data_IF_430351380940
#
_entry.id   IF_430351380940
#
_cell.length_a   1.000
_cell.length_b   1.000
_cell.length_c   1.000
_cell.angle_alpha   90.00
_cell.angle_beta   90.00
_cell.angle_gamma   90.00
#
_symmetry.space_group_name_H-M   'P 1'
#
loop_
_entity.id
_entity.type
_entity.pdbx_description
1 polymer ?
#
# COMPACT_ATOMS: atom_id res chain seq x y z
N UNK A 1 -5.78 -15.00 2.84
CA UNK A 1 -4.13 -14.54 3.05
C UNK A 1 -4.22 -13.47 3.93
N UNK A 2 -2.94 -13.27 5.19
CA UNK A 2 -2.54 -12.70 5.93
C UNK A 2 -1.00 -11.53 5.21
N UNK A 3 -2.00 -10.27 5.29
CA UNK A 3 -0.81 -9.13 4.47
C UNK A 3 0.20 -9.22 5.37
N UNK A 4 0.30 -9.22 6.55
CA UNK A 4 1.24 -8.93 7.60
C UNK A 4 2.33 -9.73 7.12
N UNK A 5 2.20 -11.11 6.92
CA UNK A 5 3.15 -12.17 6.32
C UNK A 5 4.25 -11.52 5.71
N UNK A 6 3.26 -11.08 4.56
CA UNK A 6 4.41 -10.26 3.20
C UNK A 6 5.17 -9.16 3.72
N UNK A 7 4.88 -8.54 4.78
CA UNK A 7 5.61 -7.03 5.01
C UNK A 7 7.09 -8.35 6.20
N UNK A 8 6.78 -9.12 7.14
CA UNK A 8 7.60 -9.80 7.62
C UNK A 8 8.56 -10.51 6.77
N UNK A 9 8.09 -11.12 5.79
CA UNK A 9 9.09 -11.91 4.35
C UNK A 9 9.99 -10.88 3.95
N UNK A 10 9.37 -9.52 3.42
CA UNK A 10 10.50 -8.10 3.49
C UNK A 10 11.11 -8.24 4.21
N UNK A 11 10.86 -7.79 5.47
CA UNK A 11 11.68 -7.89 6.64
C UNK A 11 13.01 -8.59 6.39
N UNK A 12 12.86 -10.16 6.72
CA UNK A 12 13.75 -11.21 6.96
C UNK A 12 14.85 -11.36 5.25
N UNK A 13 14.20 -10.59 4.24
CA UNK A 13 14.52 -10.68 2.91
C UNK A 13 15.81 -9.48 2.92
N UNK A 14 15.42 -8.95 3.57
CA UNK A 14 16.54 -7.32 3.63
C UNK A 14 17.70 -7.58 4.75
N UNK A 15 17.46 -9.07 5.69
CA UNK A 15 18.77 -9.36 6.10
C UNK A 15 19.49 -10.29 5.44
N UNK A 16 18.43 -11.42 5.13
CA UNK A 16 19.52 -12.49 5.11
C UNK A 16 19.54 -12.61 3.78
N UNK A 17 19.16 -11.69 2.71
CA UNK A 17 19.75 -11.68 1.35
C UNK A 17 20.03 -10.53 0.84
N UNK A 18 21.42 -10.47 1.11
CA UNK A 18 22.35 -8.92 1.15
C UNK A 18 22.77 -9.15 -0.41
N UNK A 19 22.03 -9.37 -1.60
CA UNK A 19 22.36 -9.30 -2.88
C UNK A 19 21.01 -8.50 -3.83
N UNK A 20 21.10 -8.38 -5.31
CA UNK A 20 20.03 -7.24 -5.67
C UNK A 20 18.81 -8.12 -5.83
N UNK A 21 18.75 -9.40 -5.93
CA UNK A 21 17.58 -10.10 -6.23
C UNK A 21 17.27 -10.06 -4.40
N UNK A 22 17.52 -10.32 -3.76
CA UNK A 22 16.70 -9.97 -2.43
C UNK A 22 16.37 -8.73 -1.97
N UNK A 23 17.01 -7.73 -2.42
CA UNK A 23 16.86 -6.27 -2.28
C UNK A 23 15.52 -5.83 -2.74
N UNK A 24 15.88 -6.56 -4.17
CA UNK A 24 14.60 -6.19 -5.35
C UNK A 24 13.17 -6.93 -4.83
N UNK A 25 13.46 -7.99 -4.42
CA UNK A 25 12.06 -9.01 -4.30
C UNK A 25 11.42 -8.83 -2.48
N UNK A 26 12.26 -7.56 -1.63
CA UNK A 26 11.88 -6.91 -0.60
C UNK A 26 11.27 -5.90 -0.99
N UNK A 27 11.27 -5.57 -1.76
CA UNK A 27 10.70 -3.98 -2.27
C UNK A 27 9.60 -4.48 -2.63
N UNK A 28 9.10 -5.69 -3.74
CA UNK A 28 8.01 -5.90 -4.03
C UNK A 28 7.07 -6.65 -3.11
N UNK A 29 7.81 -7.81 -1.79
CA UNK A 29 6.73 -7.80 -0.61
C UNK A 29 6.59 -7.13 -0.02
N UNK A 30 7.23 -5.95 0.66
CA UNK A 30 7.00 -4.84 0.75
C UNK A 30 5.69 -3.87 0.43
N UNK A 31 5.61 -3.64 -0.31
CA UNK A 31 4.40 -2.80 -1.61
C UNK A 31 3.17 -3.97 -1.81
N UNK A 32 3.75 -5.39 -1.61
CA UNK A 32 2.25 -5.76 -1.90
C UNK A 32 1.43 -6.30 -0.52
N UNK A 33 2.36 -6.42 0.57
CA UNK A 33 2.00 -6.35 1.78
C UNK A 33 0.96 -5.20 2.58
N UNK A 34 1.56 -3.84 2.16
CA UNK A 34 0.89 -2.41 2.14
C UNK A 34 -0.60 -2.65 0.99
N UNK A 35 -0.70 -3.19 0.13
CA UNK A 35 -1.55 -2.95 -0.75
C UNK A 35 -2.91 -3.79 -0.44
N UNK A 36 -2.38 -4.75 -0.02
CA UNK A 36 -3.58 -6.28 0.60
C UNK A 36 -4.16 -5.55 1.62
N UNK A 37 -3.03 -4.67 2.57
CA UNK A 37 -4.11 -4.32 3.48
C UNK A 37 -4.50 -2.93 3.28
N UNK A 38 -4.49 -2.52 2.67
CA UNK A 38 -5.62 -1.34 1.73
C UNK A 38 -6.87 -1.90 1.35
N UNK A 39 -6.46 -2.62 0.69
CA UNK A 39 -7.28 -3.40 0.31
C UNK A 39 -8.78 -4.11 1.25
N UNK A 40 -8.62 -4.47 2.23
CA UNK A 40 -8.44 -5.26 3.47
C UNK A 40 -9.34 -3.73 3.75
N UNK A 41 -8.46 -3.11 4.33
CA UNK A 41 -9.24 -1.27 4.94
C UNK A 41 -10.21 -1.29 4.13
N UNK A 42 -10.08 -1.20 2.49
CA UNK A 42 -11.79 -0.60 1.61
C UNK A 42 -12.63 -1.18 1.91
N UNK A 43 -12.18 -2.98 2.22
CA UNK A 43 -13.02 -4.03 2.24
C UNK A 43 -14.23 -3.90 3.73
N UNK A 44 -13.10 -3.65 4.82
CA UNK A 44 -14.10 -3.03 5.91
C UNK A 44 -14.85 -2.15 5.99
N UNK A 45 -14.79 -1.00 4.75
CA UNK A 45 -15.86 -0.26 4.75
C UNK A 45 -16.77 -0.90 3.53
N UNK A 46 -16.94 -1.78 3.17
CA UNK A 46 -17.97 -2.00 2.22
C UNK A 46 -17.77 -1.88 0.64
N UNK A 47 -16.49 -1.35 0.57
CA UNK A 47 -16.14 -1.04 -0.90
C UNK A 47 -15.15 -2.23 -1.05
N UNK A 48 -14.98 -2.49 -2.37
CA UNK A 48 -15.01 -3.30 -3.25
C UNK A 48 -14.59 -2.72 -4.53
N UNK A 49 -13.01 -2.88 -4.67
CA UNK A 49 -12.36 -2.51 -6.16
C UNK A 49 -13.15 -3.14 -7.58
N UNK A 50 -13.43 -2.62 -8.13
CA UNK A 50 -13.77 -3.12 -9.66
C UNK A 50 -12.83 -3.55 -9.88
N UNK A 51 -12.98 -4.60 -11.21
CA UNK A 51 -12.37 -5.84 -11.52
C UNK A 51 -11.03 -4.96 -12.08
N UNK A 52 -9.77 -6.06 -13.07
CA UNK A 52 -9.04 -6.18 -13.44
C UNK A 52 -9.32 -5.79 -15.32
N UNK A 53 -8.53 -4.60 -15.95
CA UNK A 53 -7.67 -4.01 -15.54
C UNK A 53 -7.78 -2.95 -14.62
N UNK A 54 -7.25 -2.15 -14.01
CA UNK A 54 -7.19 -0.81 -13.04
C UNK A 54 -7.58 -0.82 -11.24
N UNK A 55 -7.25 -2.09 -10.78
CA UNK A 55 -7.42 -2.12 -9.43
C UNK A 55 -6.62 -0.94 -8.63
N UNK A 56 -5.11 -1.39 -9.16
CA UNK A 56 -4.17 -0.69 -8.60
C UNK A 56 -4.26 0.93 -8.21
N UNK A 57 -4.74 1.62 -9.71
CA UNK A 57 -5.32 2.94 -10.07
C UNK A 57 -6.31 3.27 -8.74
N UNK A 58 -7.20 2.61 -9.10
CA UNK A 58 -8.14 2.52 -8.52
C UNK A 58 -8.71 2.66 -6.92
N UNK A 59 -7.33 2.07 -5.99
CA UNK A 59 -7.25 2.04 -4.56
C UNK A 59 -6.43 3.21 -4.26
N UNK A 60 -5.41 3.52 -5.06
CA UNK A 60 -4.67 4.51 -4.81
C UNK A 60 -5.64 6.14 -5.31
N UNK A 61 -6.68 6.38 -5.69
CA UNK A 61 -7.33 7.30 -6.28
C UNK A 61 -7.76 7.22 -4.86
N UNK A 62 -9.46 6.35 -4.57
CA UNK A 62 -9.72 5.74 -3.22
C UNK A 62 -9.11 6.75 -2.30
N UNK A 63 -7.74 5.77 -1.82
CA UNK A 63 -6.97 6.49 -0.48
C UNK A 63 -6.64 7.80 -0.66
N UNK A 64 -6.53 8.76 -1.31
CA UNK A 64 -5.87 9.70 -2.12
C UNK A 64 -7.06 11.09 -1.61
N UNK A 65 -8.27 9.94 -1.19
CA UNK A 65 -10.00 11.13 -1.59
C UNK A 65 -10.69 10.24 -0.39
N UNK A 66 -10.16 10.08 0.98
CA UNK A 66 -10.56 9.71 2.48
C UNK A 66 -11.00 10.69 2.90
N UNK A 67 -10.50 12.23 2.80
CA UNK A 67 -10.96 13.20 3.81
C UNK A 67 -10.08 13.42 5.10
N UNK A 68 -9.19 12.19 5.21
CA UNK A 68 -8.15 12.17 6.48
C UNK A 68 -6.53 12.36 6.12
N UNK A 69 -6.50 13.17 6.26
CA UNK A 69 -4.84 13.60 5.60
C UNK A 69 -3.77 13.11 5.96
N UNK A 70 -3.74 11.87 7.40
CA UNK A 70 -3.01 10.98 7.27
C UNK A 70 -3.08 9.43 6.45
N UNK A 71 -4.41 9.43 5.89
CA UNK A 71 -5.04 8.07 5.04
C UNK A 71 -4.33 8.94 3.64
N UNK A 72 -4.86 10.01 3.68
CA UNK A 72 -4.33 10.67 2.33
C UNK A 72 -2.94 10.74 1.81
N UNK A 73 -2.15 10.68 2.79
CA UNK A 73 -0.70 10.68 3.11
C UNK A 73 -0.14 9.08 3.13
N UNK A 74 -0.67 8.28 3.50
CA UNK A 74 -0.36 6.67 3.46
C UNK A 74 -0.67 6.68 2.21
N UNK A 75 -1.54 6.73 1.62
CA UNK A 75 -1.93 6.70 -0.23
C UNK A 75 -0.78 7.15 -0.80
N UNK A 76 -0.46 8.37 -0.49
CA UNK A 76 0.90 8.97 -1.46
C UNK A 76 2.00 7.81 -1.22
N UNK A 77 2.15 7.29 0.07
CA UNK A 77 3.15 6.65 0.42
C UNK A 77 3.00 5.68 -0.53
N UNK A 78 2.12 4.79 -0.88
CA UNK A 78 1.74 3.43 -1.40
C UNK A 78 1.78 3.68 -3.20
N UNK A 79 1.52 4.94 -3.14
CA UNK A 79 1.73 5.38 -4.92
C UNK A 79 3.38 5.04 -4.80
N UNK A 80 4.33 5.95 -4.51
CA UNK A 80 5.47 5.34 -3.94
C UNK A 80 5.45 4.09 -4.24
N UNK A 81 5.82 3.45 -3.10
CA UNK A 81 5.86 2.30 -3.24
C UNK A 81 5.59 1.18 -4.49
N UNK A 82 4.16 1.44 -5.04
CA UNK A 82 3.89 1.48 -6.20
C UNK A 82 4.96 1.02 -7.58
N UNK A 83 5.61 2.29 -7.27
CA UNK A 83 6.56 2.63 -8.69
C UNK A 83 7.86 1.99 -7.84
N UNK A 84 8.67 2.46 -7.01
CA UNK A 84 9.20 1.46 -6.54
C UNK A 84 9.65 0.26 -6.70
N UNK A 85 8.28 -0.11 -6.45
CA UNK A 85 8.09 -2.21 -7.38
C UNK A 85 7.97 -2.34 -8.65
N UNK A 86 7.19 -1.54 -9.40
CA UNK A 86 7.28 -1.32 -10.82
C UNK A 86 9.15 -1.54 -11.13
N UNK A 87 10.14 -0.49 -10.53
CA UNK A 87 11.47 -0.18 -11.15
C UNK A 87 12.03 -1.39 -10.21
N UNK A 88 11.88 -2.12 -9.69
CA UNK A 88 12.40 -3.37 -8.52
C UNK A 88 11.59 -4.79 -9.61
N UNK A 89 10.37 -4.95 -9.80
CA UNK A 89 10.02 -5.94 -10.69
C UNK A 89 10.74 -6.49 -12.08
N UNK A 90 10.69 -5.00 -13.35
CA UNK A 90 10.89 -4.74 -14.45
C UNK A 90 11.89 -3.92 -14.96
N UNK A 91 12.27 -3.31 -13.99
CA UNK A 91 13.37 -2.41 -14.52
C UNK A 91 15.05 -3.08 -14.10
N UNK A 92 15.33 -3.94 -14.78
CA UNK A 92 16.96 -4.46 -14.65
C UNK A 92 17.99 -3.09 -15.09
N UNK A 93 18.11 -2.30 -15.44
CA UNK A 93 18.62 -1.25 -15.82
C UNK A 93 18.45 -0.02 -14.29
N UNK A 94 17.75 -0.29 -13.62
CA UNK A 94 17.81 0.76 -12.33
C UNK A 94 18.98 0.15 -11.17
N UNK A 95 19.70 0.16 -11.43
CA UNK A 95 20.46 -0.33 -9.92
C UNK A 95 20.59 0.28 -8.46
N UNK A 96 19.47 1.55 -8.76
CA UNK A 96 19.11 2.18 -7.11
C UNK A 96 18.31 1.17 -6.40
N UNK A 97 17.55 0.26 -7.06
CA UNK A 97 16.53 -0.52 -6.24
C UNK A 97 17.34 -2.08 -5.85
N UNK A 98 18.73 -2.18 -6.01
CA UNK A 98 19.95 -3.03 -5.61
C UNK A 98 20.02 -2.89 -4.70
N UNK A 99 19.91 -1.68 -3.73
CA UNK A 99 20.88 -1.10 -2.57
C UNK A 99 19.94 -1.41 -1.15
N UNK A 100 20.73 -2.16 -0.37
CA UNK A 100 20.07 -2.48 0.76
C UNK A 100 19.75 -1.14 1.58
N UNK A 101 19.98 -0.05 1.55
CA UNK A 101 19.41 1.06 2.07
C UNK A 101 17.78 1.44 1.81
N UNK A 102 17.74 1.23 0.42
CA UNK A 102 16.66 1.38 -0.61
C UNK A 102 15.44 0.02 0.29
N UNK A 103 15.84 -0.36 -0.43
CA UNK A 103 15.11 -1.54 0.22
C UNK A 103 15.11 -1.64 1.82
N UNK A 104 15.60 -1.49 2.62
CA UNK A 104 15.05 -0.94 4.20
C UNK A 104 13.93 0.20 4.19
N UNK A 105 14.61 0.82 3.46
CA UNK A 105 13.12 2.42 3.89
C UNK A 105 11.91 1.82 3.22
N UNK A 106 11.91 1.13 1.87
CA UNK A 106 10.73 0.66 1.62
C UNK A 106 9.89 -0.50 2.17
N UNK A 107 10.83 -1.08 3.01
CA UNK A 107 9.94 -1.85 3.91
C UNK A 107 9.69 -1.05 5.16
N UNK A 108 9.96 -0.12 5.67
CA UNK A 108 9.92 0.88 6.46
C UNK A 108 8.49 1.14 6.29
N UNK A 109 8.93 2.21 4.92
CA UNK A 109 7.78 3.07 4.49
C UNK A 109 6.23 1.97 4.17
N UNK A 110 6.04 0.44 3.32
CA UNK A 110 5.15 -0.04 3.79
C UNK A 110 4.62 -0.38 5.35
N UNK A 111 5.53 -0.16 6.17
CA UNK A 111 5.09 -0.69 7.56
C UNK A 111 4.53 0.38 8.12
N UNK A 112 4.86 1.59 8.13
CA UNK A 112 4.51 3.06 8.20
C UNK A 112 2.57 2.78 7.08
N UNK A 113 2.50 2.76 6.33
CA UNK A 113 1.52 2.60 5.55
C UNK A 113 0.19 1.61 6.03
N UNK A 114 0.97 0.06 6.36
CA UNK A 114 0.09 -0.86 7.21
C UNK A 114 -0.28 0.15 8.54
N UNK A 115 0.44 0.41 9.55
CA UNK A 115 0.13 1.19 10.65
C UNK A 115 -0.70 2.29 10.55
N UNK A 116 -0.70 2.71 10.00
CA UNK A 116 -1.82 4.24 9.56
C UNK A 116 -3.04 3.67 9.40
N UNK A 117 -3.27 2.69 8.37
CA UNK A 117 -4.66 2.28 7.93
C UNK A 117 -5.33 1.68 9.37
N UNK A 118 -4.18 0.55 9.95
CA UNK A 118 -4.42 0.08 10.92
C UNK A 118 -5.47 0.30 12.36
N UNK A 119 -4.28 1.66 12.66
CA UNK A 119 -4.38 2.86 13.79
C UNK A 119 -5.88 3.62 13.47
N UNK A 120 -6.13 4.39 12.02
CA UNK A 120 -7.51 4.87 12.01
C UNK A 120 -8.68 3.55 12.05
N UNK A 121 -8.56 2.43 11.84
CA UNK A 121 -9.21 1.04 12.05
C UNK A 121 -9.94 0.57 13.19
N UNK A 122 -8.82 0.72 14.00
CA UNK A 122 -8.75 0.65 15.34
C UNK A 122 -9.96 1.86 16.15
N UNK A 123 -9.60 3.40 15.63
CA UNK A 123 -10.18 4.41 16.58
C UNK A 123 -11.69 4.47 15.47
N UNK A 124 -12.76 4.03 16.29
CA UNK A 124 -13.99 3.51 16.03
C UNK A 124 -14.63 5.16 15.10
N UNK A 125 -14.14 6.21 16.17
CA UNK A 125 -15.00 7.58 15.65
C UNK A 125 -14.33 8.05 14.01
N UNK A 126 -12.97 8.01 13.90
CA UNK A 126 -12.09 8.23 12.69
C UNK A 126 -12.63 7.59 12.00
N UNK A 127 -12.29 5.89 12.14
CA UNK A 127 -13.07 5.23 11.17
C UNK A 127 -14.32 5.94 10.44
N UNK A 128 -15.48 5.66 11.36
CA UNK A 128 -16.78 5.48 11.08
C UNK A 128 -16.92 7.23 10.03
N UNK A 129 -15.90 8.60 10.25
CA UNK A 129 -15.91 9.47 9.47
C UNK A 129 -15.10 9.32 8.16
N UNK A 130 -14.00 8.54 8.32
CA UNK A 130 -13.13 7.94 6.67
C UNK A 130 -14.19 7.07 5.95
N UNK A 131 -15.02 7.03 6.54
CA UNK A 131 -15.69 5.56 6.14
C UNK A 131 -16.71 6.06 5.17
N UNK A 132 -17.02 7.53 5.37
CA UNK A 132 -18.41 7.72 5.31
C UNK A 132 -18.08 8.70 4.22
N UNK A 133 -16.62 9.68 4.22
CA UNK A 133 -16.46 10.21 2.99
C UNK A 133 -15.66 9.28 2.28
N UNK A 134 -15.52 8.38 2.57
CA UNK A 134 -14.40 7.51 1.61
C UNK A 134 -15.53 7.46 0.40
N UNK A 135 -17.05 6.56 0.91
CA UNK A 135 -18.06 5.56 0.25
C UNK A 135 -18.71 6.63 -0.41
N UNK A 136 -19.03 8.24 -0.05
CA UNK A 136 -19.31 9.07 -0.69
C UNK A 136 -18.37 9.46 -2.28
N UNK A 137 -17.65 9.79 -1.59
CA UNK A 137 -16.20 9.89 -2.89
C UNK A 137 -16.36 8.58 -3.69
N UNK A 138 -16.45 7.02 -3.43
CA UNK A 138 -16.54 6.17 -4.10
C UNK A 138 -18.21 6.20 -5.60
N UNK A 139 -18.79 6.31 -4.64
CA UNK A 139 -19.95 7.12 -5.47
C UNK A 139 -20.20 8.40 -6.45
N UNK A 140 -19.26 9.02 -6.26
CA UNK A 140 -18.63 9.83 -7.17
C UNK A 140 -17.91 9.61 -8.52
N UNK A 141 -16.87 9.12 -7.95
CA UNK A 141 -15.88 8.27 -9.09
C UNK A 141 -16.78 7.06 -10.20
N UNK A 142 -17.93 6.85 -9.67
CA UNK A 142 -18.40 6.13 -10.18
C UNK A 142 -19.70 6.07 -10.70
N UNK A 143 -20.31 7.25 -10.94
CA UNK A 143 -21.32 7.98 -11.18
C UNK A 143 -22.61 7.27 -10.65
N UNK A 144 -22.60 6.49 -9.44
CA UNK A 144 -23.45 6.21 -8.96
C UNK A 144 -24.14 7.29 -8.09
N UNK A 145 -25.62 7.94 -8.20
CA UNK A 145 -26.30 8.77 -7.72
C UNK A 145 -26.17 8.48 -5.60
#
# INVERSE_FOLDING_TARGET
MRPHAFWQLADRLTISEKNPEGFRSAISRAYYAAFLTAVDFLGAMNISLLGSPGKHTELLNILGNTGDAAIDAAGDQLVRLRDERNKADYDLSNRGVESESNACFRVKEAFSVIAELNRCRLDASRFATVTAATQAWVKKLRGIP
#
